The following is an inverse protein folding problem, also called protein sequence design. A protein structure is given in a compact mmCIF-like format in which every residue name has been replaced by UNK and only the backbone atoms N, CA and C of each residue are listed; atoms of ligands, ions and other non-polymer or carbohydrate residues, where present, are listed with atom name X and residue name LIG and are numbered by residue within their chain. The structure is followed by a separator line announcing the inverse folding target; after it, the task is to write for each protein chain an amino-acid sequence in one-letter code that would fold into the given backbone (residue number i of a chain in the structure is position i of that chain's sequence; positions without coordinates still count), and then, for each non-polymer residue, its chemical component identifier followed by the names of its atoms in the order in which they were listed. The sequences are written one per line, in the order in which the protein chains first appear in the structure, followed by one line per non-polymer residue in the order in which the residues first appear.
data_IF_589767846412
#
_entry.id   IF_589767846412
#
_cell.length_a   1.000
_cell.length_b   1.000
_cell.length_c   1.000
_cell.angle_alpha   90.00
_cell.angle_beta   90.00
_cell.angle_gamma   90.00
#
_symmetry.space_group_name_H-M   'P 1'
#
loop_
_entity.id
_entity.type
_entity.pdbx_description
1 polymer ?
#
# COMPACT_ATOMS: atom_id res chain seq x y z
N UNK A 1 15.29 -24.29 8.60
CA UNK A 1 15.07 -23.58 7.42
C UNK A 1 15.19 -22.22 7.59
N UNK A 2 16.74 -21.49 7.28
CA UNK A 2 17.10 -19.94 7.70
C UNK A 2 16.40 -19.09 7.25
N UNK A 3 16.16 -18.02 7.67
CA UNK A 3 14.85 -16.81 7.64
C UNK A 3 15.03 -17.05 6.26
N UNK A 4 14.08 -15.94 5.22
CA UNK A 4 14.44 -15.57 3.84
C UNK A 4 15.79 -14.53 4.21
N UNK A 5 16.42 -14.42 3.18
CA UNK A 5 17.19 -13.00 3.14
C UNK A 5 16.73 -11.94 2.94
N UNK A 6 17.17 -10.79 3.38
CA UNK A 6 16.37 -9.54 3.33
C UNK A 6 16.28 -8.93 2.26
N UNK A 7 14.94 -8.20 1.93
CA UNK A 7 15.07 -7.75 0.38
C UNK A 7 16.04 -6.86 0.22
N UNK A 8 16.45 -6.84 -1.10
CA UNK A 8 17.89 -5.84 -1.12
C UNK A 8 17.53 -4.14 -0.70
N UNK A 9 18.59 -3.94 0.18
CA UNK A 9 18.38 -2.49 0.27
C UNK A 9 18.04 -1.83 -0.74
N UNK A 10 17.35 -0.81 -0.38
CA UNK A 10 17.45 0.56 -1.62
C UNK A 10 18.41 1.32 -1.13
N UNK A 11 18.89 1.68 -2.39
CA UNK A 11 19.51 3.18 -2.26
C UNK A 11 19.57 3.79 -1.06
N UNK A 12 20.62 4.61 -1.15
CA UNK A 12 20.32 5.81 -0.19
C UNK A 12 19.29 7.12 -0.69
N UNK A 13 18.34 6.80 0.31
CA UNK A 13 16.95 7.71 -0.46
C UNK A 13 17.38 9.12 -0.79
N UNK A 14 16.81 9.73 -1.41
CA UNK A 14 16.91 11.22 -1.73
C UNK A 14 16.66 12.13 -0.29
N UNK A 15 17.48 13.52 -0.08
CA UNK A 15 17.08 13.90 0.89
C UNK A 15 15.73 14.85 0.51
N UNK A 16 14.58 14.88 1.38
CA UNK A 16 13.28 15.19 1.10
C UNK A 16 13.56 16.50 1.98
N UNK A 17 12.85 17.31 0.58
CA UNK A 17 12.65 18.84 1.28
C UNK A 17 12.15 18.60 2.57
N UNK A 18 12.25 19.60 3.64
CA UNK A 18 11.38 20.04 5.31
C UNK A 18 10.18 19.32 5.01
N UNK A 19 9.04 19.61 3.89
CA UNK A 19 7.54 19.52 3.88
C UNK A 19 7.46 17.88 3.48
N UNK A 20 8.87 17.16 2.69
CA UNK A 20 8.28 16.38 2.22
C UNK A 20 7.52 16.08 0.64
N UNK A 21 7.15 17.65 0.10
CA UNK A 21 6.44 17.45 -0.96
C UNK A 21 7.72 17.49 -2.25
N UNK A 22 7.25 16.44 -2.83
CA UNK A 22 8.21 16.44 -4.17
C UNK A 22 6.78 15.94 -5.48
N UNK A 23 7.58 17.03 -6.76
CA UNK A 23 7.12 16.95 -8.27
C UNK A 23 7.03 16.20 -8.92
N UNK A 24 7.59 15.20 -8.75
CA UNK A 24 7.78 13.89 -9.37
C UNK A 24 8.52 13.07 -8.63
N UNK A 25 7.55 11.22 -8.09
CA UNK A 25 8.10 10.25 -7.80
C UNK A 25 8.88 9.31 -8.59
N UNK A 26 9.90 9.38 -8.31
CA UNK A 26 11.02 8.14 -9.03
C UNK A 26 10.48 6.67 -8.00
N UNK A 27 10.07 5.99 -9.15
CA UNK A 27 9.82 4.57 -8.94
C UNK A 27 11.12 3.52 -8.75
N UNK A 28 11.36 3.09 -7.40
CA UNK A 28 12.23 2.14 -7.30
C UNK A 28 12.53 1.53 -8.75
N UNK A 29 13.77 1.34 -8.76
CA UNK A 29 13.93 1.41 -10.51
C UNK A 29 14.56 -0.35 -10.13
N UNK A 30 14.27 -1.46 -10.90
CA UNK A 30 13.96 -3.09 -10.94
C UNK A 30 13.36 -3.29 -10.23
N UNK A 31 12.16 -3.12 -9.64
CA UNK A 31 11.27 -3.48 -8.91
C UNK A 31 11.54 -4.29 -7.85
N UNK A 32 10.84 -4.68 -6.91
CA UNK A 32 11.14 -5.70 -5.68
C UNK A 32 10.73 -7.16 -6.32
N UNK A 33 12.11 -7.99 -6.02
CA UNK A 33 11.64 -9.57 -6.38
C UNK A 33 10.46 -9.68 -5.47
N UNK A 34 10.01 -10.98 -5.50
CA UNK A 34 8.69 -11.27 -4.83
C UNK A 34 9.45 -12.49 -4.02
N UNK A 35 9.44 -13.23 -2.95
CA UNK A 35 9.91 -14.18 -2.29
C UNK A 35 9.06 -14.23 -0.93
N UNK A 36 9.42 -15.44 -0.17
CA UNK A 36 8.69 -16.29 0.65
C UNK A 36 8.59 -15.53 1.65
N UNK A 37 7.44 -15.24 2.25
CA UNK A 37 6.70 -14.50 3.11
C UNK A 37 6.22 -12.69 3.02
N UNK A 38 6.29 -12.41 1.92
CA UNK A 38 6.24 -11.03 1.30
C UNK A 38 4.47 -11.37 0.52
N UNK A 39 3.52 -10.41 0.97
CA UNK A 39 2.08 -10.07 0.67
C UNK A 39 1.96 -8.80 -0.94
N UNK A 40 1.38 -9.08 -1.44
CA UNK A 40 0.58 -8.16 -2.56
C UNK A 40 0.16 -8.66 -3.62
N UNK A 41 -0.36 -7.24 -4.30
CA UNK A 41 -0.99 -7.73 -5.67
C UNK A 41 -0.04 -8.58 -6.60
N UNK A 42 0.77 -8.53 -6.82
CA UNK A 42 2.22 -9.32 -7.76
C UNK A 42 2.02 -10.42 -6.82
N UNK A 43 2.28 -10.85 -5.80
CA UNK A 43 2.13 -12.34 -5.81
C UNK A 43 0.72 -13.06 -6.01
N UNK A 44 -0.90 -12.25 -5.73
CA UNK A 44 -1.73 -12.47 -6.22
C UNK A 44 -1.25 -12.97 -7.72
N UNK A 45 -0.76 -12.19 -8.72
CA UNK A 45 -1.22 -12.34 -10.19
C UNK A 45 -0.14 -13.89 -10.28
N UNK A 46 1.15 -13.91 -9.39
CA UNK A 46 1.78 -15.11 -9.67
C UNK A 46 1.27 -16.15 -9.35
N UNK A 47 0.04 -15.96 -8.20
CA UNK A 47 -0.72 -17.50 -7.84
C UNK A 47 -1.71 -17.55 -8.98
N UNK A 48 -2.56 -16.51 -9.43
CA UNK A 48 -3.31 -16.29 -10.40
C UNK A 48 -3.00 -17.72 -11.68
N UNK A 49 -1.37 -16.93 -12.18
CA UNK A 49 -0.92 -17.14 -13.55
C UNK A 49 -0.17 -18.74 -13.20
N UNK A 50 -0.09 -19.24 -11.74
CA UNK A 50 0.05 -20.24 -11.70
C UNK A 50 -1.10 -21.50 -11.14
N UNK A 51 -2.31 -21.05 -11.52
CA UNK A 51 -3.65 -21.53 -11.23
C UNK A 51 -3.63 -22.11 -9.54
N UNK A 52 -3.31 -21.34 -8.87
CA UNK A 52 -3.11 -21.34 -7.31
C UNK A 52 -4.10 -20.25 -6.72
N UNK A 53 -4.96 -19.67 -7.24
CA UNK A 53 -5.89 -18.57 -6.86
C UNK A 53 -6.87 -18.75 -5.73
N UNK A 54 -6.82 -18.80 -4.58
CA UNK A 54 -7.67 -19.04 -3.37
C UNK A 54 -8.30 -17.76 -3.50
N UNK A 55 -9.87 -17.84 -3.13
CA UNK A 55 -10.27 -17.11 -2.60
C UNK A 55 -9.94 -16.78 -0.94
N UNK A 56 -10.00 -15.37 -0.84
CA UNK A 56 -9.99 -15.07 0.45
C UNK A 56 -8.60 -15.18 1.09
N UNK A 57 -7.73 -15.55 0.56
CA UNK A 57 -6.34 -15.97 1.22
C UNK A 57 -5.50 -14.43 1.54
N UNK A 58 -4.78 -14.58 2.13
CA UNK A 58 -4.05 -12.96 2.11
C UNK A 58 -2.89 -12.90 1.03
N UNK A 59 -2.85 -13.96 -0.06
CA UNK A 59 -1.80 -13.12 -0.90
C UNK A 59 -0.54 -13.35 -0.58
N UNK A 60 -0.22 -14.32 0.57
CA UNK A 60 0.96 -14.18 1.29
C UNK A 60 1.96 -15.06 -0.21
N UNK A 61 3.34 -14.76 -0.61
CA UNK A 61 4.05 -15.64 -1.09
C UNK A 61 4.61 -16.92 -0.10
N UNK A 62 4.12 -17.98 0.21
CA UNK A 62 3.78 -18.76 1.06
C UNK A 62 5.03 -20.28 0.38
N UNK A 63 5.48 -21.36 0.95
CA UNK A 63 6.39 -22.32 0.50
C UNK A 63 5.55 -23.21 -0.46
N UNK A 64 4.01 -23.28 -0.10
CA UNK A 64 3.10 -23.54 -1.35
C UNK A 64 3.71 -22.97 -3.40
N UNK A 65 3.53 -21.48 -2.99
CA UNK A 65 3.72 -20.68 -4.05
C UNK A 65 5.25 -20.82 -4.21
N UNK A 66 6.31 -21.00 -3.45
CA UNK A 66 8.01 -20.50 -3.73
C UNK A 66 8.03 -22.02 -4.54
N UNK A 67 7.03 -23.46 -4.38
CA UNK A 67 7.42 -24.72 -5.34
C UNK A 67 7.07 -24.48 -6.26
N UNK A 68 5.67 -23.72 -6.70
CA UNK A 68 5.23 -23.75 -7.90
C UNK A 68 5.91 -22.90 -8.34
N UNK A 69 6.69 -21.99 -8.10
CA UNK A 69 7.44 -21.20 -9.16
C UNK A 69 8.42 -21.82 -9.24
N UNK A 70 9.55 -22.51 -8.65
CA UNK A 70 10.53 -23.35 -8.72
C UNK A 70 10.19 -24.29 -9.62
N UNK A 71 8.97 -24.88 -9.86
CA UNK A 71 8.39 -25.62 -10.66
C UNK A 71 8.07 -25.06 -12.23
N UNK A 72 7.99 -23.93 -12.38
CA UNK A 72 7.30 -23.13 -12.92
C UNK A 72 8.79 -22.96 -14.15
N UNK A 73 9.46 -22.24 -13.04
CA UNK A 73 11.14 -22.16 -13.51
C UNK A 73 11.72 -23.06 -14.33
N UNK A 74 11.85 -24.24 -13.75
CA UNK A 74 12.16 -25.43 -14.57
C UNK A 74 11.56 -26.16 -15.68
N UNK A 75 10.41 -25.26 -15.82
CA UNK A 75 9.35 -25.92 -16.96
C UNK A 75 9.85 -24.40 -17.71
N UNK A 76 10.49 -23.85 -17.79
CA UNK A 76 10.82 -22.54 -18.47
C UNK A 76 12.02 -22.30 -19.07
N UNK A 77 12.63 -23.13 -17.98
CA UNK A 77 14.33 -23.58 -18.26
C UNK A 77 15.08 -21.96 -17.62
N UNK A 78 14.40 -21.23 -16.99
CA UNK A 78 14.73 -20.24 -15.91
C UNK A 78 15.50 -20.81 -14.83
N UNK A 79 16.37 -20.30 -13.98
CA UNK A 79 17.05 -20.11 -12.34
C UNK A 79 16.14 -21.05 -11.89
N UNK A 80 16.25 -22.05 -11.22
CA UNK A 80 14.75 -22.11 -10.27
C UNK A 80 14.83 -22.20 -9.15
N UNK A 81 15.23 -20.72 -8.59
CA UNK A 81 15.81 -20.21 -7.33
C UNK A 81 14.36 -20.15 -6.50
N UNK A 82 12.97 -19.78 -7.13
CA UNK A 82 11.65 -19.59 -6.25
C UNK A 82 11.37 -18.22 -6.16
N UNK A 83 12.27 -17.24 -6.59
CA UNK A 83 12.17 -15.98 -6.24
C UNK A 83 11.71 -15.18 -8.03
N UNK A 84 10.84 -14.66 -7.79
CA UNK A 84 9.92 -13.61 -9.14
C UNK A 84 11.08 -13.09 -9.29
N UNK A 85 11.59 -12.47 -9.81
CA UNK A 85 12.51 -11.45 -10.45
C UNK A 85 12.06 -11.14 -11.97
N UNK A 86 12.18 -10.32 -12.52
CA UNK A 86 11.70 -10.21 -14.19
C UNK A 86 11.94 -11.32 -15.09
N UNK A 87 12.52 -11.70 -15.09
CA UNK A 87 12.74 -12.72 -16.06
C UNK A 87 11.86 -13.83 -15.57
N UNK A 88 11.31 -14.07 -14.79
CA UNK A 88 10.25 -14.89 -14.06
C UNK A 88 8.69 -14.57 -14.39
N UNK A 89 9.28 -12.96 -14.29
CA UNK A 89 7.56 -12.24 -14.03
C UNK A 89 7.23 -12.26 -15.79
N UNK A 90 8.21 -11.72 -16.59
CA UNK A 90 7.99 -12.02 -18.09
C UNK A 90 7.40 -13.12 -18.43
N UNK A 91 8.20 -14.59 -18.17
CA UNK A 91 7.93 -15.90 -18.54
C UNK A 91 6.05 -15.77 -17.82
N UNK A 92 6.17 -15.36 -16.58
CA UNK A 92 4.37 -15.64 -16.49
C UNK A 92 3.49 -15.00 -17.07
N UNK A 93 3.56 -14.08 -17.91
CA UNK A 93 2.64 -13.44 -19.02
C UNK A 93 1.66 -12.45 -18.12
N UNK A 94 1.68 -11.67 -17.08
CA UNK A 94 0.55 -11.72 -15.78
C UNK A 94 -0.10 -10.29 -16.76
N UNK A 95 0.48 -10.00 -17.79
CA UNK A 95 -0.31 -8.55 -18.35
C UNK A 95 0.02 -7.19 -17.89
N UNK A 96 0.84 -7.30 -16.66
CA UNK A 96 1.28 -5.98 -15.70
C UNK A 96 2.57 -5.92 -15.55
N UNK A 97 2.94 -4.57 -15.26
CA UNK A 97 4.62 -4.03 -15.47
C UNK A 97 4.75 -5.00 -14.12
N UNK A 98 6.40 -5.63 -14.51
CA UNK A 98 6.83 -5.51 -13.15
C UNK A 98 6.32 -4.63 -11.54
N UNK A 99 6.80 -3.67 -11.99
CA UNK A 99 6.80 -2.33 -10.99
C UNK A 99 5.90 -2.17 -10.87
N UNK A 100 4.09 -2.58 -11.20
CA UNK A 100 2.76 -2.16 -11.17
C UNK A 100 2.73 -1.65 -9.39
N UNK A 101 3.39 -2.74 -8.98
CA UNK A 101 2.93 -2.09 -7.18
C UNK A 101 3.51 -0.78 -6.92
N UNK A 102 4.46 -0.35 -7.43
CA UNK A 102 5.31 0.87 -7.53
C UNK A 102 4.44 1.81 -7.50
N UNK A 103 5.07 3.23 -6.81
CA UNK A 103 4.62 4.21 -7.22
C UNK A 103 3.86 4.62 -8.26
N UNK A 104 2.88 4.46 -8.59
CA UNK A 104 1.75 4.20 -9.64
C UNK A 104 1.29 5.73 -9.69
N UNK A 105 0.89 6.30 -8.57
CA UNK A 105 0.49 7.70 -8.70
C UNK A 105 1.37 8.86 -8.78
N UNK A 106 2.01 9.80 -9.86
CA UNK A 106 2.42 10.72 -10.26
C UNK A 106 2.08 11.60 -9.26
N UNK A 107 3.04 12.58 -8.51
CA UNK A 107 2.36 14.16 -7.89
C UNK A 107 1.46 14.84 -8.65
N UNK A 108 0.26 15.48 -8.80
CA UNK A 108 -0.89 16.08 -9.32
C UNK A 108 -0.91 17.77 -9.22
N UNK A 109 0.08 17.83 -8.37
CA UNK A 109 0.16 19.11 -8.14
C UNK A 109 1.50 19.81 -7.81
N UNK A 110 1.79 21.12 -8.12
CA UNK A 110 2.92 22.05 -8.26
C UNK A 110 3.42 22.11 -6.76
N UNK A 111 4.56 22.38 -6.62
CA UNK A 111 5.09 22.29 -5.50
C UNK A 111 4.93 23.50 -4.79
N UNK A 112 4.23 24.61 -5.26
CA UNK A 112 4.14 25.79 -4.16
C UNK A 112 2.70 25.26 -3.71
N UNK A 113 1.66 24.70 -4.41
CA UNK A 113 0.37 23.83 -3.84
C UNK A 113 0.67 24.35 -2.06
N UNK A 114 -0.64 24.75 -1.42
CA UNK A 114 -0.80 24.68 -0.44
C UNK A 114 -0.84 23.58 0.29
N UNK A 115 -1.08 23.23 1.90
CA UNK A 115 -1.46 22.22 2.72
C UNK A 115 -3.45 21.63 2.30
N UNK A 116 -3.94 22.66 2.05
CA UNK A 116 -5.14 22.71 1.71
C UNK A 116 -5.42 22.30 0.50
N UNK A 117 -5.00 22.74 -0.75
CA UNK A 117 -5.31 21.85 -2.25
C UNK A 117 -4.55 20.75 -2.12
N UNK A 118 -3.41 20.38 -1.45
CA UNK A 118 -3.11 19.14 -0.86
C UNK A 118 -3.49 17.67 -0.20
N UNK A 119 -4.73 18.34 0.36
CA UNK A 119 -5.54 17.55 0.85
C UNK A 119 -6.31 17.25 0.27
N UNK A 120 -7.12 18.44 -0.43
CA UNK A 120 -8.47 18.21 -1.33
C UNK A 120 -7.91 17.26 -2.31
N UNK A 121 -6.71 17.00 -2.65
CA UNK A 121 -6.05 16.18 -4.33
C UNK A 121 -5.85 15.32 -3.55
N UNK A 122 -5.41 14.79 -2.24
CA UNK A 122 -5.63 13.36 -1.37
C UNK A 122 -6.66 12.90 -1.60
N UNK A 123 -7.83 13.70 -1.01
CA UNK A 123 -9.65 13.42 -1.35
C UNK A 123 -9.82 13.07 -2.37
N UNK A 124 -10.00 13.99 -3.11
CA UNK A 124 -10.00 13.77 -4.46
C UNK A 124 -9.22 12.31 -5.59
N UNK A 125 -8.36 12.01 -5.33
CA UNK A 125 -8.16 11.01 -5.67
C UNK A 125 -8.36 9.58 -5.17
N UNK A 126 -8.36 9.62 -3.24
CA UNK A 126 -8.89 8.51 -3.08
C UNK A 126 -10.78 7.80 -3.50
N UNK A 127 -11.29 9.23 -3.53
CA UNK A 127 -12.93 9.01 -3.93
C UNK A 127 -12.98 8.99 -5.57
N UNK A 128 -11.86 9.01 -6.17
CA UNK A 128 -12.24 8.51 -7.58
C UNK A 128 -11.72 6.80 -7.48
N UNK A 129 -11.43 6.63 -6.44
CA UNK A 129 -11.08 4.96 -6.86
C UNK A 129 -12.58 4.64 -5.67
N UNK A 130 -13.47 4.68 -5.63
CA UNK A 130 -14.91 4.31 -5.58
C UNK A 130 -15.10 3.05 -6.26
N UNK A 131 -15.34 2.47 -5.46
CA UNK A 131 -16.08 0.95 -6.28
C UNK A 131 -14.74 0.19 -7.01
N UNK A 132 -13.54 0.23 -6.73
CA UNK A 132 -12.26 -0.41 -6.55
C UNK A 132 -12.56 -1.30 -5.87
N UNK A 133 -12.05 -2.70 -5.85
CA UNK A 133 -12.19 -4.01 -5.29
C UNK A 133 -11.23 -3.78 -3.81
N UNK A 134 -11.75 -4.36 -2.69
CA UNK A 134 -10.73 -4.67 -2.18
C UNK A 134 -9.54 -5.78 -1.95
N UNK A 135 -8.57 -5.55 -2.25
CA UNK A 135 -7.72 -6.81 -2.32
C UNK A 135 -6.37 -6.30 -1.18
N UNK A 136 -6.59 -7.42 -0.72
CA UNK A 136 -5.16 -7.40 0.19
C UNK A 136 -4.09 -7.37 -0.25
N UNK A 137 -3.17 -6.30 0.27
CA UNK A 137 -1.91 -5.84 -0.29
C UNK A 137 -1.88 -5.38 -1.77
N UNK A 138 -3.26 -5.09 -2.22
CA UNK A 138 -2.95 -4.08 -3.29
C UNK A 138 -3.20 -2.33 -3.08
N UNK A 139 -2.19 -1.88 -3.74
CA UNK A 139 -1.88 -0.36 -4.02
C UNK A 139 -2.67 -0.22 -5.51
N UNK A 140 -3.42 -0.75 -5.29
CA UNK A 140 -3.79 -0.37 -7.68
C UNK A 140 -3.45 -1.11 -8.22
N UNK A 141 -3.45 -0.64 -9.62
CA UNK A 141 -4.46 0.23 -10.28
C UNK A 141 -6.04 -0.30 -10.23
N UNK A 142 -6.75 0.78 -10.32
CA UNK A 142 -8.51 0.54 -9.79
C UNK A 142 -9.09 -0.88 -9.93
N UNK A 143 -8.78 -1.50 -11.12
CA UNK A 143 -9.10 -2.48 -12.03
C UNK A 143 -8.20 -3.48 -10.55
N UNK A 144 -7.64 -3.43 -10.17
CA UNK A 144 -6.84 -4.57 -9.56
C UNK A 144 -7.06 -4.18 -7.81
N UNK A 145 -7.46 -3.48 -7.57
CA UNK A 145 -8.04 -3.66 -5.88
C UNK A 145 -6.92 -2.18 -5.20
N UNK A 146 -7.38 -2.36 -4.05
CA UNK A 146 -6.65 -1.52 -3.16
C UNK A 146 -7.19 -2.24 -1.73
N UNK A 147 -5.95 -2.12 -0.48
CA UNK A 147 -6.27 -2.68 0.69
C UNK A 147 -6.44 -1.05 1.48
N UNK A 148 -6.58 -1.27 2.47
CA UNK A 148 -6.72 0.24 2.95
C UNK A 148 -5.81 1.00 3.52
N UNK A 149 -4.30 0.63 3.67
CA UNK A 149 -3.49 1.54 3.75
C UNK A 149 -2.73 2.04 2.18
N UNK A 150 -3.06 0.85 1.15
CA UNK A 150 -2.29 0.65 0.00
C UNK A 150 -3.21 2.12 -0.83
N UNK A 151 -4.49 2.65 -0.42
CA UNK A 151 -5.64 3.37 -1.25
C UNK A 151 -4.87 4.85 -0.91
N UNK A 152 -4.68 4.91 0.83
CA UNK A 152 -4.05 6.12 1.10
C UNK A 152 -2.44 6.16 0.78
N UNK A 153 -1.98 5.50 0.56
CA UNK A 153 -0.25 5.91 0.22
C UNK A 153 -0.63 6.65 -1.57
N UNK A 154 -1.31 5.78 -2.33
CA UNK A 154 -1.50 6.51 -3.32
C UNK A 154 -1.70 8.11 -3.58
N UNK A 155 -3.08 8.06 -2.81
CA UNK A 155 -3.68 9.42 -2.21
C UNK A 155 -2.45 10.61 -1.93
N UNK A 156 -2.00 9.74 -1.29
CA UNK A 156 -1.15 10.98 -0.64
C UNK A 156 -0.06 10.96 -1.56
N UNK A 157 0.49 10.34 -2.64
CA UNK A 157 1.54 10.42 -3.41
C UNK A 157 0.88 11.04 -5.15
N UNK A 158 -0.28 11.07 -4.95
CA UNK A 158 -1.32 11.93 -5.78
C UNK A 158 -0.91 13.61 -5.33
N UNK A 159 -1.10 13.75 -4.13
CA UNK A 159 -0.99 14.80 -3.33
C UNK A 159 0.68 15.88 -3.25
N UNK A 160 1.11 14.70 -4.43
CA UNK A 160 2.29 15.07 -4.26
C UNK A 160 3.60 15.13 -2.96
N UNK A 161 3.27 14.46 -1.49
CA UNK A 161 4.28 13.85 -0.51
C UNK A 161 4.42 12.65 -0.90
N UNK A 162 5.56 12.46 -0.43
CA UNK A 162 6.61 11.01 -0.61
C UNK A 162 6.79 10.93 0.89
N UNK A 163 6.14 10.31 1.69
CA UNK A 163 6.52 10.00 3.70
C UNK A 163 7.87 9.25 3.73
N UNK A 164 8.47 8.64 2.63
CA UNK A 164 9.72 7.48 2.81
C UNK A 164 9.99 7.48 4.18
N UNK A 165 10.67 6.16 4.37
CA UNK A 165 10.87 5.13 3.56
C UNK A 165 9.25 4.50 3.66
N UNK A 166 9.00 4.22 1.96
CA UNK A 166 8.17 3.56 1.48
C UNK A 166 8.49 2.43 0.54
N UNK A 167 7.99 1.45 0.95
CA UNK A 167 7.64 0.33 -0.20
C UNK A 167 6.17 -0.03 -0.08
N UNK A 168 5.66 -0.35 -1.51
CA UNK A 168 3.97 -0.40 -2.10
C UNK A 168 3.99 -1.99 -1.12
N UNK A 169 4.97 -3.03 -1.70
CA UNK A 169 5.15 -4.43 -1.41
C UNK A 169 4.54 -4.26 -0.20
N UNK A 170 3.63 -5.01 0.33
CA UNK A 170 3.06 -5.36 1.57
C UNK A 170 4.11 -6.10 2.70
N UNK A 171 4.81 -5.52 3.63
CA UNK A 171 5.70 -6.73 4.51
C UNK A 171 7.03 -6.79 3.92
N UNK A 172 6.94 -6.03 3.01
CA UNK A 172 8.73 -5.61 2.01
C UNK A 172 9.37 -4.84 3.05
N UNK A 173 10.62 -4.58 2.87
CA UNK A 173 11.46 -3.66 3.84
C UNK A 173 11.35 -2.54 2.43
N UNK A 174 11.88 -0.97 3.14
CA UNK A 174 11.73 -0.84 4.37
C UNK A 174 10.28 -0.44 4.65
N UNK A 175 9.99 -0.50 5.59
CA UNK A 175 7.77 -0.61 6.22
C UNK A 175 7.83 1.18 5.75
N UNK A 176 6.34 0.99 6.39
CA UNK A 176 5.55 2.06 6.36
C UNK A 176 4.31 1.81 5.33
N UNK A 177 4.26 0.36 4.46
CA UNK A 177 3.35 0.18 4.03
C UNK A 177 2.01 -0.25 4.59
N UNK A 178 2.12 -0.72 5.79
CA UNK A 178 0.67 -1.00 6.83
C UNK A 178 0.30 -0.19 7.25
N UNK A 179 -1.12 0.03 7.55
CA UNK A 179 -1.91 1.01 8.54
C UNK A 179 -1.44 0.79 9.92
N UNK A 180 -0.52 0.07 10.45
CA UNK A 180 0.38 0.28 11.48
C UNK A 180 1.55 1.15 11.57
N UNK A 181 2.47 0.77 10.63
CA UNK A 181 3.31 1.54 10.52
C UNK A 181 3.03 2.67 9.61
N UNK A 182 1.87 3.60 9.35
CA UNK A 182 1.30 4.32 8.78
C UNK A 182 0.83 5.31 10.55
N UNK A 183 0.76 4.59 11.14
CA UNK A 183 0.03 4.90 12.71
C UNK A 183 1.25 5.54 13.41
N UNK A 184 2.50 5.08 13.07
CA UNK A 184 3.86 5.07 13.83
C UNK A 184 4.85 5.88 12.83
N UNK A 185 4.35 6.21 12.10
CA UNK A 185 5.19 6.94 10.93
C UNK A 185 5.57 8.74 11.50
N UNK A 186 7.33 8.82 11.50
CA UNK A 186 7.70 9.95 12.64
C UNK A 186 7.65 11.16 12.25
N UNK A 187 6.99 11.26 10.53
CA UNK A 187 6.84 12.61 9.71
C UNK A 187 4.97 12.81 9.32
N UNK A 188 4.82 11.83 9.87
CA UNK A 188 3.06 12.25 10.00
C UNK A 188 2.71 12.91 11.32
N UNK A 189 2.05 14.21 11.22
CA UNK A 189 2.02 14.82 12.66
C UNK A 189 0.40 14.15 13.41
N UNK A 190 1.02 13.59 14.69
CA UNK A 190 0.19 13.27 15.21
C UNK A 190 -0.84 14.32 16.04
N UNK A 191 -2.19 13.91 15.69
CA UNK A 191 -3.41 14.92 16.06
C UNK A 191 -4.43 14.26 17.16
N UNK A 192 -4.90 14.57 18.34
CA UNK A 192 -6.03 13.86 19.45
C UNK A 192 -7.35 13.59 18.31
N UNK A 193 -7.82 12.75 18.26
CA UNK A 193 -9.07 12.26 17.66
C UNK A 193 -9.88 12.98 17.51
N UNK A 194 -9.80 13.67 18.93
CA UNK A 194 -11.35 14.64 19.18
C UNK A 194 -10.91 16.03 18.54
N UNK A 195 -9.57 16.02 18.01
CA UNK A 195 -9.52 17.64 16.89
C UNK A 195 -8.54 17.41 15.87
N UNK A 196 -9.52 15.97 15.30
CA UNK A 196 -9.13 15.91 13.44
C UNK A 196 -10.31 16.47 13.02
N UNK A 197 -9.40 16.65 11.58
CA UNK A 197 -10.55 17.95 10.59
C UNK A 197 -10.23 16.61 9.43
N UNK A 198 -10.71 17.49 8.46
CA UNK A 198 -11.07 16.98 6.75
C UNK A 198 -9.58 16.68 6.12
N UNK A 199 -9.25 15.37 5.89
CA UNK A 199 -8.07 15.13 5.17
C UNK A 199 -7.34 14.26 6.65
N UNK A 200 -7.22 14.25 7.36
CA UNK A 200 -6.49 14.02 8.29
C UNK A 200 -7.09 11.87 8.21
N UNK A 201 -5.48 11.25 8.55
CA UNK A 201 -5.63 9.59 8.57
C UNK A 201 -6.57 9.29 10.11
N UNK A 202 -7.77 8.61 10.07
CA UNK A 202 -8.20 7.86 11.21
C UNK A 202 -7.64 6.30 11.00
N UNK A 203 -7.37 6.27 12.23
CA UNK A 203 -7.30 4.29 12.88
C UNK A 203 -7.94 3.79 13.63
N UNK A 204 -7.64 2.81 12.93
CA UNK A 204 -9.02 1.48 13.95
C UNK A 204 -8.16 0.27 14.51
N UNK A 205 -8.17 0.06 15.70
CA UNK A 205 -7.60 -0.83 16.31
C UNK A 205 -8.54 -1.77 16.70
N UNK A 206 -7.77 -2.98 16.98
CA UNK A 206 -8.49 -4.20 17.67
C UNK A 206 -8.47 -4.20 19.25
N UNK A 207 -9.02 -5.23 19.97
CA UNK A 207 -9.05 -5.35 20.93
C UNK A 207 -8.16 -4.87 22.13
N UNK A 208 -7.02 -5.72 21.56
CA UNK A 208 -5.48 -5.32 22.01
C UNK A 208 -5.17 -4.16 21.80
N UNK A 209 -5.71 -3.63 20.99
CA UNK A 209 -5.03 -1.88 20.76
C UNK A 209 -3.76 -2.03 19.83
N UNK A 210 -4.06 -2.86 18.70
CA UNK A 210 -3.03 -3.09 17.42
C UNK A 210 -4.12 -2.10 16.67
N UNK A 211 -3.55 -1.24 15.60
CA UNK A 211 -3.88 -1.04 14.34
C UNK A 211 -3.74 -1.82 13.62
N UNK A 212 -5.00 -2.10 12.59
CA UNK A 212 -5.16 -2.68 11.66
C UNK A 212 -5.74 -2.18 10.61
N UNK A 213 -6.44 -0.71 10.59
CA UNK A 213 -7.06 -0.23 9.51
C UNK A 213 -7.00 1.15 9.34
N UNK A 214 -7.14 1.70 8.86
CA UNK A 214 -6.70 3.21 8.49
C UNK A 214 -8.16 3.33 7.38
N UNK A 215 -8.25 4.98 7.65
CA UNK A 215 -9.45 5.54 6.52
C UNK A 215 -9.07 6.98 6.45
N UNK A 216 -9.18 7.69 5.33
CA UNK A 216 -9.34 9.61 5.18
C UNK A 216 -10.86 10.11 5.95
N UNK A 217 -10.47 10.84 6.42
CA UNK A 217 -11.04 12.02 6.94
C UNK A 217 -12.19 12.58 6.11
N UNK A 218 -13.23 12.70 6.07
CA UNK A 218 -14.32 13.53 4.86
C UNK A 218 -14.17 14.84 5.23
N UNK A 219 -14.64 15.25 6.67
CA UNK A 219 -14.64 16.35 7.44
C UNK A 219 -15.96 16.52 7.88
N UNK A 220 -17.34 15.69 7.11
CA UNK A 220 -18.60 15.70 7.23
C UNK A 220 -19.55 14.80 8.44
N UNK A 221 -18.12 13.93 8.67
CA UNK A 221 -18.69 12.48 9.62
C UNK A 221 -18.39 11.52 8.85
N UNK A 222 -18.29 11.23 7.77
CA UNK A 222 -17.74 10.63 6.86
C UNK A 222 -16.20 10.11 7.11
N UNK A 223 -16.10 9.19 6.29
CA UNK A 223 -14.61 8.77 5.94
C UNK A 223 -14.31 7.72 4.57
N UNK A 224 -13.15 7.89 3.74
CA UNK A 224 -12.89 7.36 2.68
C UNK A 224 -11.93 5.87 2.91
N UNK A 225 -12.37 5.09 2.31
CA UNK A 225 -11.59 3.61 2.65
C UNK A 225 -11.76 2.48 1.88
N UNK A 226 -10.52 1.69 2.02
CA UNK A 226 -11.24 0.31 1.19
C UNK A 226 -11.20 -0.60 2.47
N UNK A 227 -12.56 -1.03 2.44
CA UNK A 227 -13.08 -2.14 3.57
C UNK A 227 -13.99 -2.94 2.94
N UNK A 228 -13.41 -4.41 3.32
CA UNK A 228 -14.67 -5.08 2.72
C UNK A 228 -14.52 -5.31 1.63
N UNK A 229 -15.01 -5.35 0.67
CA UNK A 229 -15.67 -5.36 -0.67
C UNK A 229 -15.00 -4.15 -1.50
N UNK A 230 -15.40 -3.52 -1.33
CA UNK A 230 -15.09 -2.37 -2.08
C UNK A 230 -14.68 -0.83 -0.91
N UNK A 231 -13.50 -0.02 -2.09
CA UNK A 231 -13.13 0.96 -1.72
C UNK A 231 -14.48 1.99 -1.72
N UNK A 232 -14.89 2.67 -0.60
CA UNK A 232 -16.43 3.91 -0.38
C UNK A 232 -15.88 4.79 0.53
N UNK A 233 -16.54 6.14 0.37
CA UNK A 233 -17.06 6.67 1.98
C UNK A 233 -18.18 5.83 2.57
N UNK A 234 -17.58 5.77 3.72
CA UNK A 234 -18.84 5.58 5.25
C UNK A 234 -18.60 6.08 5.95
N UNK A 235 -20.22 5.95 6.96
CA UNK A 235 -19.70 6.78 8.51
C UNK A 235 -18.30 6.47 9.33
N UNK A 236 -17.86 7.85 9.84
CA UNK A 236 -17.10 7.31 10.34
C UNK A 236 -18.30 6.98 11.90
N UNK A 237 -17.12 6.09 12.93
CA UNK A 237 -18.34 5.23 14.19
C UNK A 237 -16.94 5.34 15.16
N UNK A 238 -16.86 5.49 16.56
CA UNK A 238 -16.16 4.91 17.44
C UNK A 238 -15.42 3.22 16.98
N UNK A 239 -17.31 2.78 17.09
CA UNK A 239 -16.58 1.35 16.92
C UNK A 239 -17.03 0.61 16.04
N UNK A 240 -16.16 0.03 15.04
CA UNK A 240 -16.99 -0.91 14.40
C UNK A 240 -16.56 -2.18 14.26
N UNK A 241 -17.71 -3.02 14.85
CA UNK A 241 -17.73 -4.05 15.50
C UNK A 241 -16.83 -4.62 16.67
N UNK A 242 -15.48 -5.13 16.70
CA UNK A 242 -14.54 -5.35 17.10
C UNK A 242 -13.35 -4.22 17.62
N UNK A 243 -13.95 -3.41 15.97
CA UNK A 243 -12.10 -2.05 15.71
C UNK A 243 -13.32 -0.91 16.55
N UNK A 244 -11.94 -0.43 17.08
CA UNK A 244 -11.83 0.72 17.93
C UNK A 244 -11.31 2.03 17.74
N UNK A 245 -11.88 3.64 17.38
CA UNK A 245 -11.20 4.66 16.69
C UNK A 245 -10.02 4.84 17.52
N UNK A 246 -8.80 5.17 17.26
CA UNK A 246 -7.57 4.91 17.77
C UNK A 246 -7.36 6.37 18.02
N UNK A 247 -6.89 6.98 19.50
CA UNK A 247 -6.66 8.32 19.87
C UNK A 247 -5.79 9.25 19.20
N UNK A 248 -5.08 8.74 18.26
CA UNK A 248 -4.52 9.73 17.63
C UNK A 248 -5.07 9.50 16.06
N UNK A 249 -4.97 10.36 15.30
CA UNK A 249 -5.44 10.63 13.63
C UNK A 249 -3.82 11.28 13.19
N UNK A 250 -3.72 10.63 12.10
CA UNK A 250 -1.98 11.61 11.26
C UNK A 250 -2.40 11.75 10.30
N UNK A 251 -1.90 13.71 10.46
CA UNK A 251 -2.47 14.96 9.34
C UNK A 251 -1.12 14.96 8.88
N UNK A 252 -1.77 14.53 7.44
CA UNK A 252 -0.81 14.41 6.08
C UNK A 252 0.43 15.69 5.78
N UNK A 253 -0.70 16.72 5.89
CA UNK A 253 -0.90 18.54 5.01
C UNK A 253 -1.38 18.91 6.80
N UNK A 254 -0.08 19.48 7.70
CA UNK A 254 -0.59 20.34 8.80
C UNK A 254 -0.29 21.70 8.11
#
# INVERSE_FOLDING_TARGET
LGAPPPPPSHGPLPPLNPNGYVAAITPVTGGVHLRLGWNGTRVYLVQKRLGMERFGSDQTYDTATRNAVISFQRARGLDPDGVVGPATWRALDTGWPFTMDDYQVQPQLPLWATPQQRTEKMIEYALAQRGSRYTWGGAGPYALGFDCSGLVLQAIYAAGRDPQPIDVVKHAEPAYRTSRELYAHPRLLSVPVGQRRRGDLIFFTNASRVVHHVAIDLGDGTMMEAFGRYAAPRKVVDRYGISYIAPYVKRVFP
#
